data_IF_737781101517
#
_entry.id   IF_737781101517
#
_cell.length_a   1.000
_cell.length_b   1.000
_cell.length_c   1.000
_cell.angle_alpha   90.00
_cell.angle_beta   90.00
_cell.angle_gamma   90.00
#
_symmetry.space_group_name_H-M   'P 1'
#
loop_
_entity.id
_entity.type
_entity.pdbx_description
1 polymer ?
#
# COMPACT_ATOMS: atom_id res chain seq x y z
N UNK A 1 -13.58 2.31 13.79
CA UNK A 1 -13.66 1.39 12.64
C UNK A 1 -12.32 2.18 11.85
N UNK A 2 -11.09 1.47 12.35
CA UNK A 2 -9.70 2.12 11.39
C UNK A 2 -10.08 1.73 9.76
N UNK A 3 -10.04 2.62 9.23
CA UNK A 3 -10.26 2.61 7.65
C UNK A 3 -8.68 1.84 7.06
N UNK A 4 -8.89 0.81 6.64
CA UNK A 4 -7.80 -0.27 5.84
C UNK A 4 -6.77 0.71 4.86
N UNK A 5 -5.86 0.79 4.90
CA UNK A 5 -4.74 1.75 4.50
C UNK A 5 -4.68 1.72 2.84
N UNK A 6 -4.96 0.17 2.85
CA UNK A 6 -5.01 0.12 1.32
C UNK A 6 -6.66 0.55 0.41
N UNK A 7 -7.51 0.84 1.46
CA UNK A 7 -8.60 0.84 0.65
C UNK A 7 -8.27 2.87 0.61
N UNK A 8 -8.35 3.56 1.72
CA UNK A 8 -7.18 4.74 1.46
C UNK A 8 -6.36 5.38 0.35
N UNK A 9 -5.61 4.27 0.41
CA UNK A 9 -5.16 4.21 -1.02
C UNK A 9 -5.27 4.43 -2.68
N UNK A 10 -6.49 3.61 -2.53
CA UNK A 10 -7.25 3.22 -3.66
C UNK A 10 -8.54 4.63 -3.72
N UNK A 11 -9.01 5.46 -2.97
CA UNK A 11 -9.89 6.55 -3.30
C UNK A 11 -8.97 7.55 -3.23
N UNK A 12 -7.89 7.92 -2.84
CA UNK A 12 -7.14 9.23 -2.92
C UNK A 12 -6.50 8.95 -4.73
N UNK A 13 -6.25 7.97 -5.33
CA UNK A 13 -5.94 7.36 -6.49
C UNK A 13 -4.79 7.02 -7.10
N UNK A 14 -3.45 6.75 -5.49
CA UNK A 14 -2.22 6.87 -5.49
C UNK A 14 -2.21 5.63 -5.82
N UNK A 15 -3.06 4.44 -5.64
CA UNK A 15 -2.78 3.10 -5.83
C UNK A 15 -4.15 2.83 -6.40
N UNK A 16 -4.06 1.28 -6.87
CA UNK A 16 -5.66 0.44 -7.85
C UNK A 16 -5.96 -0.69 -6.75
N UNK A 17 -6.83 -1.18 -7.22
CA UNK A 17 -7.47 -1.98 -6.53
C UNK A 17 -6.74 -3.29 -6.82
N UNK A 18 -6.02 -3.97 -7.55
CA UNK A 18 -5.27 -4.80 -8.34
C UNK A 18 -3.72 -4.33 -7.79
N UNK A 19 -3.34 -3.43 -7.35
CA UNK A 19 -1.75 -3.04 -6.66
C UNK A 19 -2.24 -3.39 -5.24
N UNK A 20 -3.18 -2.56 -4.61
CA UNK A 20 -3.42 -2.95 -3.25
C UNK A 20 -3.81 -4.62 -3.10
N UNK A 21 -3.87 -5.55 -3.65
CA UNK A 21 -4.46 -6.90 -3.61
C UNK A 21 -2.98 -7.16 -3.62
N UNK A 22 -2.28 -7.13 -4.61
CA UNK A 22 -1.26 -7.59 -4.77
C UNK A 22 0.28 -7.39 -3.40
N UNK A 23 -0.19 -6.38 -2.97
CA UNK A 23 0.64 -6.15 -1.87
C UNK A 23 -0.31 -7.03 -0.68
N UNK A 24 -1.39 -7.35 -0.70
CA UNK A 24 -2.41 -8.13 0.77
C UNK A 24 -1.46 -9.23 0.38
N UNK A 25 -1.65 -9.88 -0.77
CA UNK A 25 -1.10 -11.16 -1.39
C UNK A 25 0.24 -11.50 -0.77
N UNK A 26 1.50 -10.51 -0.84
CA UNK A 26 2.87 -10.67 -0.21
C UNK A 26 2.66 -10.91 1.33
N UNK A 27 1.84 -10.01 2.01
CA UNK A 27 1.87 -9.87 3.67
C UNK A 27 1.66 -11.36 3.80
N UNK A 28 0.60 -11.68 3.27
CA UNK A 28 -0.11 -13.20 3.57
C UNK A 28 1.36 -14.36 2.90
N UNK A 29 1.51 -13.80 2.02
CA UNK A 29 2.25 -15.12 1.80
C UNK A 29 4.01 -15.20 2.39
N UNK A 30 3.94 -14.50 4.00
CA UNK A 30 5.29 -14.61 4.96
C UNK A 30 5.89 -13.45 4.60
N UNK A 31 5.57 -12.07 3.84
CA UNK A 31 6.43 -10.79 3.76
C UNK A 31 6.99 -10.52 5.02
N UNK A 32 7.49 -9.94 6.09
CA UNK A 32 7.67 -9.43 6.96
C UNK A 32 7.27 -7.42 6.90
N UNK A 33 7.74 -7.28 6.22
CA UNK A 33 7.75 -5.79 5.60
C UNK A 33 6.20 -5.24 5.77
N UNK A 34 6.12 -4.15 6.27
CA UNK A 34 4.82 -3.06 6.21
C UNK A 34 4.41 -2.65 4.98
N UNK A 35 3.00 -2.77 5.21
CA UNK A 35 1.75 -2.80 3.65
C UNK A 35 2.96 -1.30 2.66
N UNK A 36 2.95 -0.23 3.48
CA UNK A 36 3.78 0.72 2.69
C UNK A 36 5.53 0.10 1.95
N UNK A 37 5.84 -0.16 2.87
CA UNK A 37 7.24 -1.23 2.68
C UNK A 37 7.27 -1.56 1.30
N UNK A 38 6.46 -2.82 1.60
CA UNK A 38 6.25 -3.37 0.28
C UNK A 38 5.62 -2.74 -1.25
N UNK A 39 4.29 -1.92 -0.83
CA UNK A 39 4.24 -0.77 -2.14
C UNK A 39 5.12 0.12 -2.80
N UNK A 40 6.08 0.81 -1.89
CA UNK A 40 7.03 1.49 -2.03
C UNK A 40 8.23 0.63 -2.99
N UNK A 41 8.19 -0.48 -2.39
CA UNK A 41 9.19 -1.40 -3.51
C UNK A 41 9.07 -1.72 -4.63
N UNK A 42 7.77 -2.06 -4.78
CA UNK A 42 7.23 -2.17 -5.55
C UNK A 42 6.51 -0.98 -6.78
N UNK A 43 7.18 -0.21 -6.56
CA UNK A 43 7.10 1.40 -6.87
C UNK A 43 5.77 1.51 -7.48
N UNK A 44 4.43 1.00 -6.54
CA UNK A 44 3.03 1.87 -6.53
C UNK A 44 2.93 2.61 -5.68
N UNK A 45 4.13 3.25 -4.82
CA UNK A 45 3.94 4.38 -4.19
C UNK A 45 4.81 4.99 -4.71
N UNK A 46 5.13 6.07 -4.56
CA UNK A 46 6.47 7.02 -4.67
C UNK A 46 6.52 7.68 -3.18
N UNK A 47 8.32 7.60 -2.43
CA UNK A 47 8.05 8.37 -1.15
C UNK A 47 7.82 9.70 -1.03
N UNK A 48 7.47 10.43 -1.89
CA UNK A 48 6.29 11.70 -1.86
C UNK A 48 4.88 11.77 -1.52
N UNK A 49 4.30 10.41 -2.42
CA UNK A 49 2.97 9.97 -1.22
C UNK A 49 3.07 9.95 -0.20
N UNK A 50 4.57 8.87 0.28
CA UNK A 50 3.83 8.75 1.66
C UNK A 50 4.01 9.73 2.45
N UNK A 51 5.06 10.16 2.30
CA UNK A 51 5.29 11.50 3.00
C UNK A 51 4.07 12.90 3.73
N UNK A 52 3.58 12.59 2.52
CA UNK A 52 2.31 13.28 2.34
C UNK A 52 1.04 12.95 3.67
N UNK A 53 1.25 12.23 4.18
CA UNK A 53 0.40 11.27 5.55
C UNK A 53 0.53 10.98 6.43
N UNK A 54 2.10 11.38 7.24
CA UNK A 54 2.59 10.86 8.22
C UNK A 54 2.90 12.15 9.39
#
# INVERSE_FOLDING_TARGET
>A
MDEKIGEQFIRIGVMTKAQVDDVLVRQKSGDKRLFGEIASSLGYINDEAVRSYV
#
